data_IF_776988921435
#
_entry.id   IF_776988921435
#
_cell.length_a   1.000
_cell.length_b   1.000
_cell.length_c   1.000
_cell.angle_alpha   90.00
_cell.angle_beta   90.00
_cell.angle_gamma   90.00
#
_symmetry.space_group_name_H-M   'P 1'
#
loop_
_entity.id
_entity.type
_entity.pdbx_description
1 polymer ?
#
# COMPACT_ATOMS: atom_id res chain seq x y z
N UNK A 1 20.85 -17.08 -2.23
CA UNK A 1 20.10 -17.14 -1.48
C UNK A 1 19.63 -15.75 -1.14
N UNK A 2 20.30 -14.59 -0.75
CA UNK A 2 19.76 -13.33 -0.64
C UNK A 2 19.28 -12.42 -1.74
N UNK A 3 20.25 -12.71 -3.41
CA UNK A 3 19.50 -12.54 -4.13
C UNK A 3 18.64 -13.12 -5.16
N UNK A 4 18.42 -14.31 -4.73
CA UNK A 4 16.86 -15.25 -4.74
C UNK A 4 15.62 -14.83 -4.02
N UNK A 5 15.98 -14.61 -3.17
CA UNK A 5 14.97 -13.21 -2.55
C UNK A 5 14.55 -12.67 -2.64
N UNK A 6 15.07 -11.79 -3.36
CA UNK A 6 14.80 -10.01 -3.76
C UNK A 6 14.42 -10.54 -5.14
N UNK A 7 14.48 -11.39 -6.02
CA UNK A 7 14.62 -11.59 -7.22
C UNK A 7 12.73 -12.46 -7.32
N UNK A 8 12.24 -13.20 -6.05
CA UNK A 8 11.14 -13.30 -5.87
C UNK A 8 10.17 -12.70 -5.53
N UNK A 9 10.54 -11.36 -4.58
CA UNK A 9 9.36 -10.31 -4.02
C UNK A 9 9.26 -9.36 -5.39
N UNK A 10 10.36 -9.08 -6.23
CA UNK A 10 10.23 -8.29 -7.53
C UNK A 10 9.40 -8.54 -8.43
N UNK A 11 9.58 -10.52 -8.51
CA UNK A 11 8.88 -10.92 -9.68
C UNK A 11 7.41 -11.35 -9.44
N UNK A 12 7.45 -11.02 -7.62
CA UNK A 12 5.75 -10.48 -7.43
C UNK A 12 4.90 -9.40 -7.62
N UNK A 13 5.66 -8.36 -7.00
CA UNK A 13 5.56 -7.06 -7.81
C UNK A 13 5.43 -6.86 -9.25
N UNK A 14 6.57 -7.15 -9.35
CA UNK A 14 6.35 -6.87 -11.10
C UNK A 14 5.04 -7.43 -11.57
N UNK A 15 4.66 -9.21 -11.55
CA UNK A 15 3.37 -9.29 -11.91
C UNK A 15 2.00 -8.73 -11.68
N UNK A 16 2.02 -8.00 -10.39
CA UNK A 16 1.19 -6.88 -9.87
C UNK A 16 0.93 -5.66 -10.59
N UNK A 17 2.33 -4.87 -11.14
CA UNK A 17 2.46 -4.19 -12.19
C UNK A 17 1.84 -4.49 -13.56
N UNK A 18 2.23 -5.93 -14.04
CA UNK A 18 1.50 -6.01 -15.80
C UNK A 18 0.18 -6.08 -14.89
N UNK A 19 -0.58 -6.73 -13.87
CA UNK A 19 -2.17 -7.51 -14.00
C UNK A 19 -2.94 -6.05 -13.73
N UNK A 20 -2.21 -4.83 -13.20
CA UNK A 20 -3.25 -3.44 -12.80
C UNK A 20 -2.67 -2.27 -13.87
N UNK A 21 -2.26 -2.72 -14.92
CA UNK A 21 -1.58 -1.91 -15.96
C UNK A 21 -2.54 -0.53 -15.97
N UNK A 22 -4.05 -1.00 -15.97
CA UNK A 22 -5.69 -0.01 -16.25
C UNK A 22 -4.89 1.11 -15.18
N UNK A 23 -4.59 0.92 -13.93
CA UNK A 23 -4.33 1.63 -12.18
C UNK A 23 -3.38 3.07 -12.62
N UNK A 24 -3.63 3.65 -12.07
CA UNK A 24 -2.49 5.02 -12.69
C UNK A 24 -1.59 4.90 -11.32
N UNK A 25 -2.10 4.19 -10.07
CA UNK A 25 -1.36 3.79 -8.90
C UNK A 25 -1.66 2.31 -7.98
N UNK A 26 -0.29 1.91 -7.66
CA UNK A 26 0.09 0.36 -7.19
C UNK A 26 -0.36 0.68 -5.59
N UNK A 27 -0.78 0.10 -4.87
CA UNK A 27 -1.02 0.74 -3.07
C UNK A 27 -0.62 -0.61 -2.68
N UNK A 28 1.08 0.12 -2.01
CA UNK A 28 1.85 -1.08 -1.27
C UNK A 28 2.06 -0.96 0.23
N UNK A 29 1.67 -0.61 1.06
CA UNK A 29 1.58 -0.96 2.57
C UNK A 29 3.33 -1.41 2.86
N UNK A 30 3.84 -1.21 3.43
CA UNK A 30 5.12 -1.61 3.82
C UNK A 30 5.70 -1.56 5.48
N UNK A 31 5.62 -2.65 6.14
CA UNK A 31 6.49 -3.33 7.54
C UNK A 31 7.78 -3.24 7.82
N UNK A 32 8.13 -2.31 8.76
CA UNK A 32 9.18 -2.50 9.32
C UNK A 32 9.88 -2.00 10.65
N UNK A 33 10.15 -3.17 11.48
CA UNK A 33 10.71 -2.66 12.91
C UNK A 33 9.35 -1.86 13.55
N UNK A 34 8.34 -2.39 13.49
CA UNK A 34 7.08 -2.65 14.36
C UNK A 34 6.53 -1.06 13.86
N UNK A 35 6.88 -0.39 12.00
CA UNK A 35 6.72 0.76 11.65
C UNK A 35 5.77 0.82 10.07
N UNK A 36 4.46 1.21 10.01
CA UNK A 36 4.20 1.00 8.26
C UNK A 36 3.97 1.96 7.97
N UNK A 37 4.85 1.89 6.60
CA UNK A 37 4.85 2.96 5.45
C UNK A 37 3.95 2.38 4.38
N UNK A 38 3.73 3.63 3.21
CA UNK A 38 2.73 3.36 2.74
C UNK A 38 3.27 3.80 1.34
N UNK A 39 3.54 3.21 0.08
CA UNK A 39 3.92 3.25 -1.10
C UNK A 39 2.72 3.30 -2.17
N UNK A 40 3.08 4.63 -2.90
CA UNK A 40 2.32 4.55 -4.15
C UNK A 40 2.70 4.40 -4.92
N UNK A 41 3.06 3.42 -5.74
CA UNK A 41 3.71 3.01 -7.15
C UNK A 41 3.22 4.07 -8.40
N UNK A 42 3.76 4.63 -9.37
CA UNK A 42 3.03 4.76 -10.36
C UNK A 42 3.76 4.27 -11.48
N UNK A 43 3.40 3.22 -11.82
CA UNK A 43 4.20 2.32 -12.76
C UNK A 43 4.65 3.20 -14.57
N UNK A 44 3.45 3.33 -14.83
CA UNK A 44 2.80 4.54 -16.46
C UNK A 44 4.21 5.41 -16.33
N UNK A 45 4.44 6.17 -14.90
CA UNK A 45 5.24 7.18 -15.33
C UNK A 45 6.72 7.14 -14.42
N UNK A 46 7.18 6.05 -14.14
CA UNK A 46 8.08 5.57 -13.07
C UNK A 46 8.33 6.02 -11.84
N UNK A 47 7.40 6.24 -11.19
CA UNK A 47 7.28 7.55 -9.41
C UNK A 47 6.68 6.08 -8.69
N UNK A 48 7.34 6.84 -7.43
CA UNK A 48 7.13 6.06 -6.09
C UNK A 48 6.74 7.56 -5.24
N UNK A 49 5.77 7.41 -4.79
CA UNK A 49 5.44 8.44 -3.56
C UNK A 49 5.98 7.73 -2.08
N UNK A 50 6.55 7.82 -1.09
CA UNK A 50 6.37 7.77 0.14
C UNK A 50 5.74 8.02 0.99
N UNK A 51 5.03 7.82 1.87
CA UNK A 51 3.86 8.21 2.75
C UNK A 51 4.55 7.46 3.92
N UNK A 52 4.66 8.29 4.91
CA UNK A 52 5.36 7.94 5.99
C UNK A 52 4.92 8.68 7.00
N UNK A 53 4.28 8.51 8.49
CA UNK A 53 3.79 9.24 9.40
C UNK A 53 4.97 9.72 10.54
N UNK A 54 5.41 9.40 10.07
CA UNK A 54 7.10 9.26 11.26
C UNK A 54 8.53 9.77 10.38
N UNK A 55 8.29 10.18 9.31
CA UNK A 55 9.52 10.75 8.24
C UNK A 55 10.83 9.45 8.82
N UNK A 56 10.89 8.48 8.94
CA UNK A 56 12.11 7.01 8.91
C UNK A 56 13.00 7.45 7.67
N UNK A 57 14.25 7.45 8.85
CA UNK A 57 15.31 7.84 7.56
C UNK A 57 14.88 6.85 6.17
N UNK A 58 15.27 7.22 4.56
CA UNK A 58 15.38 6.37 3.63
C UNK A 58 16.35 5.48 3.91
N UNK A 59 17.27 4.85 4.77
CA UNK A 59 18.03 4.01 4.63
C UNK A 59 17.25 2.64 5.23
N UNK A 60 16.46 3.11 6.29
CA UNK A 60 15.57 2.29 7.08
C UNK A 60 15.15 1.25 6.01
N UNK A 61 14.35 1.55 4.78
CA UNK A 61 13.95 1.02 4.04
C UNK A 61 14.54 0.76 2.68
N UNK A 62 15.97 1.37 2.10
CA UNK A 62 16.12 1.01 1.34
C UNK A 62 16.54 -0.22 0.16
N UNK A 63 16.51 -1.48 1.27
CA UNK A 63 15.91 -2.82 0.43
C UNK A 63 14.75 -2.85 -0.17
N UNK A 64 13.70 -2.68 0.08
CA UNK A 64 12.66 -2.55 -0.41
C UNK A 64 12.67 -1.61 -1.66
N UNK A 65 13.40 -0.47 -1.80
CA UNK A 65 13.33 0.17 -2.94
C UNK A 65 14.43 -1.13 -3.82
N UNK A 66 15.34 -1.55 -3.71
CA UNK A 66 16.57 -2.43 -4.07
C UNK A 66 15.32 -3.34 -5.22
N UNK A 67 14.29 -3.76 -4.28
CA UNK A 67 13.20 -4.70 -4.62
C UNK A 67 11.89 -4.10 -6.09
N UNK A 68 11.73 -2.74 -5.56
CA UNK A 68 10.72 -1.95 -6.26
C UNK A 68 11.32 -1.82 -7.61
N UNK A 69 13.11 -1.33 -7.56
CA UNK A 69 13.62 -0.97 -8.87
C UNK A 69 13.66 -2.36 -9.72
N UNK A 70 14.05 -3.37 -9.07
CA UNK A 70 14.24 -4.54 -9.86
C UNK A 70 12.78 -5.23 -10.78
N UNK A 71 11.78 -4.99 -9.38
CA UNK A 71 10.63 -5.06 -10.15
C UNK A 71 10.19 -4.52 -11.22
N UNK A 72 10.03 -2.90 -11.10
CA UNK A 72 10.03 -1.97 -12.16
C UNK A 72 10.62 -2.23 -13.34
N UNK A 73 11.96 -2.79 -13.31
CA UNK A 73 12.82 -3.48 -14.89
C UNK A 73 12.50 -4.34 -15.46
N UNK A 74 11.94 -5.45 -14.48
CA UNK A 74 11.48 -6.66 -15.02
C UNK A 74 10.13 -6.35 -15.86
N UNK A 75 8.73 -5.11 -15.27
CA UNK A 75 8.09 -4.76 -15.26
C UNK A 75 8.06 -4.43 -16.83
N UNK A 76 9.09 -3.52 -17.01
CA UNK A 76 9.70 -2.77 -18.66
C UNK A 76 10.51 -3.77 -19.39
N UNK A 77 11.09 -4.90 -19.44
CA UNK A 77 11.66 -6.18 -19.96
C UNK A 77 10.32 -6.94 -20.48
N UNK A 78 9.55 -7.07 -20.07
CA UNK A 78 7.91 -7.79 -20.05
C UNK A 78 7.11 -7.10 -20.77
N UNK A 79 7.44 -5.80 -21.61
CA UNK A 79 6.35 -4.90 -21.88
C UNK A 79 5.47 -3.88 -21.04
N UNK A 80 5.79 -4.01 -19.81
CA UNK A 80 4.75 -2.70 -18.96
C UNK A 80 4.54 -1.89 -20.04
N UNK A 81 3.43 -0.94 -19.45
CA UNK A 81 3.05 0.07 -19.98
C UNK A 81 3.95 0.91 -19.36
N UNK A 82 4.72 2.09 -20.09
CA UNK A 82 5.65 2.85 -19.08
C UNK A 82 5.63 4.17 -20.27
N UNK A 83 5.69 5.67 -19.86
CA UNK A 83 6.90 6.69 -20.50
C UNK A 83 7.81 6.53 -21.35
N UNK A 84 7.85 5.92 -22.14
CA UNK A 84 8.97 5.56 -22.77
C UNK A 84 10.01 7.44 -23.52
N UNK A 85 9.15 8.25 -23.31
CA UNK A 85 10.03 9.36 -23.76
C UNK A 85 10.60 9.89 -22.57
N UNK A 86 10.60 9.40 -21.21
CA UNK A 86 11.32 9.45 -20.11
C UNK A 86 12.76 8.43 -20.09
N UNK A 87 13.64 9.23 -20.34
CA UNK A 87 14.93 8.62 -20.31
C UNK A 87 15.42 7.95 -19.55
N UNK A 88 14.88 8.01 -18.59
CA UNK A 88 15.37 7.58 -17.04
C UNK A 88 14.68 6.36 -16.87
N UNK A 89 16.17 5.01 -16.82
CA UNK A 89 15.83 3.64 -16.39
C UNK A 89 15.27 3.13 -14.99
N UNK A 90 14.90 4.39 -14.24
CA UNK A 90 14.97 3.86 -12.59
C UNK A 90 13.53 4.66 -12.48
N UNK A 91 13.27 4.44 -11.07
CA UNK A 91 12.08 4.91 -10.51
C UNK A 91 12.48 6.66 -9.74
N UNK A 92 11.83 7.27 -9.98
CA UNK A 92 11.50 8.46 -9.27
C UNK A 92 11.27 8.61 -7.93
N UNK A 93 11.90 8.55 -6.79
CA UNK A 93 11.46 8.41 -5.56
C UNK A 93 11.65 9.51 -5.04
N UNK A 94 10.10 9.68 -4.46
CA UNK A 94 10.03 11.06 -3.52
C UNK A 94 9.61 10.55 -2.30
N UNK A 95 10.90 10.86 -1.41
CA UNK A 95 10.92 11.03 -0.07
C UNK A 95 9.93 11.81 0.83
N UNK A 96 9.81 12.00 2.35
CA UNK A 96 9.20 12.85 3.05
C UNK A 96 7.96 13.46 2.32
N UNK A 97 7.25 12.64 1.31
CA UNK A 97 6.21 13.73 0.83
C UNK A 97 4.99 14.00 1.66
N UNK A 98 4.47 15.27 1.96
CA UNK A 98 3.76 16.10 2.42
C UNK A 98 2.55 15.10 2.57
N UNK A 99 2.35 14.63 3.66
CA UNK A 99 1.30 13.69 4.40
C UNK A 99 1.00 13.75 6.10
N UNK A 100 -0.05 13.61 5.91
CA UNK A 100 -0.63 13.60 7.81
C UNK A 100 0.43 12.84 8.55
N UNK A 101 1.20 13.25 9.98
CA UNK A 101 2.13 12.87 11.00
C UNK A 101 1.71 12.00 12.43
N UNK A 102 1.88 11.82 12.88
CA UNK A 102 1.57 11.17 14.07
C UNK A 102 2.67 11.48 15.23
N UNK A 103 2.17 11.49 16.26
CA UNK A 103 2.52 11.90 17.39
C UNK A 103 3.86 11.45 17.60
N UNK A 104 5.08 11.89 17.78
CA UNK A 104 5.68 11.62 18.30
C UNK A 104 5.84 10.32 18.93
N UNK A 105 6.58 8.90 19.20
CA UNK A 105 6.52 7.82 20.21
C UNK A 105 5.19 7.27 20.26
N UNK A 106 3.79 7.50 19.27
CA UNK A 106 2.52 6.51 19.11
C UNK A 106 2.73 5.49 18.22
N UNK A 107 2.50 4.67 18.82
CA UNK A 107 1.97 3.16 17.60
C UNK A 107 0.72 3.48 16.96
N UNK A 108 0.73 4.13 16.36
CA UNK A 108 -0.84 4.95 15.27
C UNK A 108 -0.20 4.23 13.75
N UNK A 109 0.98 3.91 13.70
CA UNK A 109 1.15 4.02 11.90
C UNK A 109 0.10 3.31 10.94
N UNK A 110 -0.12 2.36 11.90
CA UNK A 110 -1.31 1.73 10.89
C UNK A 110 -2.24 1.93 10.53
N UNK A 111 -2.87 2.96 11.27
CA UNK A 111 -3.97 3.89 11.12
C UNK A 111 -3.54 4.66 9.79
N UNK A 112 -2.36 5.58 10.22
CA UNK A 112 -2.38 6.78 9.19
C UNK A 112 -1.95 5.70 7.83
N UNK A 113 -1.32 4.40 7.73
CA UNK A 113 -0.98 3.99 6.74
C UNK A 113 -3.11 3.67 5.79
N UNK A 114 -3.79 3.34 7.02
CA UNK A 114 -4.86 3.21 6.77
C UNK A 114 -6.04 4.58 5.42
N UNK A 115 -5.46 5.42 6.68
CA UNK A 115 -5.87 7.17 6.10
C UNK A 115 -4.86 7.73 4.38
N UNK A 116 -3.88 7.52 4.60
CA UNK A 116 -3.25 7.64 2.89
C UNK A 116 -4.27 6.54 1.93
N UNK A 117 -4.42 5.27 2.38
CA UNK A 117 -5.21 4.78 1.46
C UNK A 117 -6.76 5.38 0.83
N UNK A 118 -7.32 5.30 2.23
CA UNK A 118 -8.53 6.05 2.38
C UNK A 118 -9.13 7.17 1.68
N UNK A 119 -7.63 8.38 1.61
CA UNK A 119 -7.33 9.71 1.06
C UNK A 119 -7.63 10.13 0.09
N UNK A 120 -7.23 8.56 -0.94
CA UNK A 120 -6.65 8.81 -2.52
C UNK A 120 -8.38 8.17 -3.11
N UNK A 121 -9.11 8.37 -2.61
CA UNK A 121 -10.37 7.95 -3.04
C UNK A 121 -11.70 6.64 -2.70
N UNK A 122 -10.75 6.14 -1.65
CA UNK A 122 -11.73 5.34 -0.92
C UNK A 122 -10.63 4.05 -0.91
N UNK A 123 -11.13 3.36 0.01
CA UNK A 123 -10.16 1.76 -0.04
C UNK A 123 -10.42 1.20 -1.33
N UNK A 124 -11.34 1.05 -2.42
CA UNK A 124 -11.90 -0.08 -3.40
C UNK A 124 -11.37 1.11 -4.48
N UNK A 125 -10.77 2.34 -4.22
CA UNK A 125 -10.97 2.71 -5.84
C UNK A 125 -9.56 3.14 -6.54
N UNK A 126 -10.21 2.89 -7.97
CA UNK A 126 -8.69 2.78 -8.48
C UNK A 126 -8.75 4.78 -8.69
N UNK A 127 -7.63 5.19 -7.75
CA UNK A 127 -7.22 6.41 -7.91
C UNK A 127 -6.92 6.70 -9.25
N UNK A 128 -7.73 8.02 -9.68
CA UNK A 128 -8.02 8.54 -11.20
C UNK A 128 -7.10 10.01 -11.15
N UNK A 129 -6.26 10.52 -9.78
CA UNK A 129 -5.33 11.12 -10.08
C UNK A 129 -4.35 10.96 -8.92
N UNK A 130 -3.35 11.52 -9.41
CA UNK A 130 -1.86 11.51 -8.45
C UNK A 130 -2.49 12.05 -6.76
N UNK A 131 -1.76 11.29 -6.03
CA UNK A 131 -2.33 11.36 -4.58
C UNK A 131 -2.01 13.29 -4.44
N UNK A 132 -2.57 13.86 -3.55
CA UNK A 132 -2.41 15.41 -3.12
C UNK A 132 -1.68 15.50 -1.84
N UNK A 133 -0.59 16.23 -1.79
CA UNK A 133 -0.39 16.86 -0.60
C UNK A 133 -0.94 17.31 0.41
N UNK A 134 -1.07 16.25 1.68
CA UNK A 134 -1.75 15.95 2.52
C UNK A 134 -1.19 17.04 3.98
N UNK A 135 -2.37 17.73 4.67
CA UNK A 135 -2.05 18.23 6.23
C UNK A 135 -1.22 17.28 6.98
N UNK A 136 -0.19 17.97 7.20
CA UNK A 136 0.76 17.35 8.24
C UNK A 136 0.05 16.94 9.88
N UNK A 137 -1.23 17.78 9.79
CA UNK A 137 -1.73 17.63 11.25
C UNK A 137 -1.73 16.48 11.99
N UNK A 138 -2.00 15.74 13.00
CA UNK A 138 -2.25 14.93 13.43
C UNK A 138 -3.97 14.47 13.30
N UNK A 139 -4.10 12.94 13.20
CA UNK A 139 -5.29 12.34 12.86
C UNK A 139 -5.97 12.87 14.42
N UNK A 140 -7.42 13.23 14.79
CA UNK A 140 -8.45 13.35 15.51
C UNK A 140 -8.68 11.81 15.54
N UNK A 141 -9.08 12.11 17.31
CA UNK A 141 -9.47 10.49 17.69
C UNK A 141 -10.61 10.60 17.14
N UNK A 142 -11.65 11.25 16.59
CA UNK A 142 -12.95 10.95 15.64
C UNK A 142 -12.32 10.27 14.30
N UNK A 143 -11.73 10.57 13.66
CA UNK A 143 -10.84 10.00 12.22
C UNK A 143 -10.33 8.49 12.71
N UNK A 144 -9.73 8.49 13.43
CA UNK A 144 -8.72 7.04 14.02
C UNK A 144 -10.24 6.41 14.26
N UNK A 145 -11.59 6.63 15.09
CA UNK A 145 -12.25 5.86 15.42
C UNK A 145 -13.58 5.45 13.95
N UNK A 146 -13.47 6.46 13.28
CA UNK A 146 -13.66 6.27 11.56
C UNK A 146 -12.91 5.46 10.90
N UNK A 147 -11.79 5.45 11.16
CA UNK A 147 -11.01 4.34 10.21
C UNK A 147 -11.33 2.94 10.92
N UNK A 148 -11.35 2.81 12.71
CA UNK A 148 -12.00 1.39 13.20
C UNK A 148 -13.28 1.43 12.71
N UNK A 149 -13.99 1.88 12.39
CA UNK A 149 -15.49 1.98 12.25
C UNK A 149 -15.36 1.09 10.75
N UNK A 150 -14.64 1.93 9.99
CA UNK A 150 -14.80 1.44 8.46
C UNK A 150 -14.43 -0.56 8.29
N UNK A 151 -12.83 -0.38 9.09
CA UNK A 151 -12.37 -1.43 9.40
C UNK A 151 -13.16 -2.96 10.15
N UNK A 152 -13.73 -2.32 10.59
CA UNK A 152 -14.69 -3.46 11.60
C UNK A 152 -16.28 -3.62 10.92
N UNK A 153 -16.49 -3.05 10.04
CA UNK A 153 -17.62 -2.96 8.81
C UNK A 153 -16.80 -3.84 7.55
N UNK A 154 -15.90 -3.45 6.96
CA UNK A 154 -15.68 -4.39 6.47
C UNK A 154 -15.78 -5.64 6.40
N UNK A 155 -14.65 -6.00 7.50
CA UNK A 155 -14.68 -7.68 8.01
C UNK A 155 -16.02 -8.11 8.51
N UNK A 156 -16.87 -7.50 9.06
CA UNK A 156 -18.17 -8.10 9.65
C UNK A 156 -19.41 -8.07 8.59
N UNK A 157 -18.53 -7.16 7.25
CA UNK A 157 -19.89 -7.31 5.74
C UNK A 157 -19.02 -8.58 4.68
N UNK A 158 -17.43 -8.68 5.15
CA UNK A 158 -17.19 -8.97 3.33
C UNK A 158 -16.11 -10.11 3.83
N UNK A 159 -15.93 -10.51 5.36
CA UNK A 159 -14.95 -11.51 5.50
C UNK A 159 -15.89 -12.39 6.15
N UNK A 160 -16.05 -12.22 7.37
CA UNK A 160 -17.17 -13.12 8.45
C UNK A 160 -18.39 -13.53 7.97
N UNK A 161 -19.07 -13.48 7.22
CA UNK A 161 -20.39 -13.83 6.40
C UNK A 161 -20.08 -14.84 5.71
N UNK A 162 -20.57 -15.82 5.65
CA UNK A 162 -20.83 -17.20 4.56
C UNK A 162 -20.59 -16.21 2.91
N UNK A 163 -21.50 -14.98 2.67
CA UNK A 163 -22.02 -14.51 1.45
C UNK A 163 -20.91 -13.42 1.73
N UNK A 164 -20.17 -12.89 2.42
CA UNK A 164 -18.99 -12.02 2.12
C UNK A 164 -17.80 -12.50 1.20
N UNK A 165 -17.48 -11.29 0.03
CA UNK A 165 -16.84 -11.29 -1.11
C UNK A 165 -15.52 -11.68 -0.34
N UNK A 166 -14.97 -12.08 0.47
CA UNK A 166 -13.78 -12.20 1.05
C UNK A 166 -13.49 -13.14 2.23
N UNK A 167 -14.56 -14.14 2.17
CA UNK A 167 -15.14 -14.97 2.98
C UNK A 167 -14.71 -16.22 2.81
N UNK A 168 -13.62 -16.45 3.58
CA UNK A 168 -12.38 -18.15 2.77
C UNK A 168 -13.23 -19.17 4.25
N UNK A 169 -13.77 -19.72 2.85
CA UNK A 169 -14.93 -21.06 3.45
C UNK A 169 -13.90 -22.84 3.86
N UNK A 170 -12.69 -21.73 3.87
CA UNK A 170 -11.75 -23.33 3.97
C UNK A 170 -10.91 -22.64 5.56
N UNK A 171 -10.93 -21.92 6.42
CA UNK A 171 -10.98 -20.99 7.19
C UNK A 171 -11.48 -21.27 8.46
N UNK A 172 -10.91 -21.37 9.64
CA UNK A 172 -11.92 -21.46 11.03
C UNK A 172 -13.00 -20.64 11.53
N UNK A 173 -12.90 -19.98 10.63
CA UNK A 173 -14.04 -18.90 10.50
C UNK A 173 -15.32 -19.53 10.12
N UNK A 174 -15.32 -20.39 9.27
CA UNK A 174 -15.85 -20.79 8.24
C UNK A 174 -16.82 -22.19 8.82
N UNK A 175 -16.30 -22.62 10.18
CA UNK A 175 -17.60 -23.60 11.38
C UNK A 175 -18.63 -23.04 11.51
N UNK A 176 -19.56 -23.51 12.00
CA UNK A 176 -21.09 -23.52 11.96
C UNK A 176 -20.98 -22.48 12.97
N UNK A 177 -20.22 -22.73 14.10
CA UNK A 177 -20.25 -22.21 15.50
C UNK A 177 -19.72 -20.79 15.60
N UNK A 178 -19.25 -20.11 14.84
CA UNK A 178 -19.03 -18.76 14.42
C UNK A 178 -19.55 -18.15 13.77
N UNK A 179 -20.88 -18.96 12.81
CA UNK A 179 -21.62 -18.41 11.50
C UNK A 179 -22.98 -18.03 12.58
N UNK A 180 -23.02 -17.83 13.67
CA UNK A 180 -24.15 -17.35 14.67
C UNK A 180 -23.77 -15.74 15.07
N UNK A 181 -22.48 -15.44 14.90
CA UNK A 181 -21.83 -13.77 15.17
C UNK A 181 -22.01 -12.96 14.26
N UNK A 182 -23.04 -13.16 12.88
CA UNK A 182 -23.24 -12.37 11.82
C UNK A 182 -24.47 -12.61 11.50
#
# INVERSE_FOLDING_TARGET
MKKDFEARYATYIENVMLKFQDREAIMAPYNFKDHWIYFLVYPKVGKVLVLDSMNYDPSTYAKFFSILELAFRFYKFKGGKYDKSKKCVALDIHHHWPCRKQPQGSVLCGFYACEFMRMNGRYITNPSKEFQKGNPENLTKGALYGIVEDLCTFILKEVIPAEGKYHNASSTLAIPEFRILT
#
